data_IF_230650253327
#
_entry.id   IF_230650253327
#
_cell.length_a   1.000
_cell.length_b   1.000
_cell.length_c   1.000
_cell.angle_alpha   90.00
_cell.angle_beta   90.00
_cell.angle_gamma   90.00
#
_symmetry.space_group_name_H-M   'P 1'
#
loop_
_entity.id
_entity.type
_entity.pdbx_description
1 polymer ?
#
# COMPACT_ATOMS: atom_id res chain seq x y z
N UNK A 1 -35.01 23.73 -4.31
CA UNK A 1 -34.72 23.34 -5.12
C UNK A 1 -34.03 22.46 -4.35
N UNK A 2 -34.20 20.93 -4.02
CA UNK A 2 -33.62 20.16 -2.92
C UNK A 2 -32.34 19.31 -4.26
N UNK A 3 -31.38 19.37 -3.88
CA UNK A 3 -30.14 18.78 -4.53
C UNK A 3 -30.65 17.19 -4.71
N UNK A 4 -29.85 16.53 -5.56
CA UNK A 4 -30.53 14.94 -5.83
C UNK A 4 -29.56 13.97 -4.54
N UNK A 5 -29.70 12.77 -5.06
CA UNK A 5 -29.26 11.72 -4.13
C UNK A 5 -27.64 11.99 -4.16
N UNK A 6 -26.82 12.35 -3.00
CA UNK A 6 -25.36 12.22 -3.48
C UNK A 6 -25.17 10.36 -3.06
N UNK A 7 -24.21 10.06 -3.91
CA UNK A 7 -23.68 8.98 -4.17
C UNK A 7 -23.69 7.84 -2.97
N UNK A 8 -24.56 6.86 -2.49
CA UNK A 8 -24.40 5.98 -1.70
C UNK A 8 -24.31 4.73 -2.12
N UNK A 9 -23.44 4.72 -3.33
CA UNK A 9 -23.39 3.43 -4.27
C UNK A 9 -22.09 3.00 -4.13
N UNK A 10 -21.41 2.68 -3.47
CA UNK A 10 -20.38 2.18 -2.93
C UNK A 10 -20.60 1.00 -1.37
N UNK A 11 -20.80 0.35 -1.01
CA UNK A 11 -20.72 -0.55 -0.11
C UNK A 11 -19.42 -0.65 0.52
N UNK A 12 -18.50 0.50 0.89
CA UNK A 12 -17.14 0.14 1.55
C UNK A 12 -17.06 -0.91 2.62
N UNK A 13 -17.74 -1.33 3.38
CA UNK A 13 -18.29 -1.85 4.38
C UNK A 13 -17.96 -3.61 3.63
N UNK A 14 -18.77 -3.47 3.13
CA UNK A 14 -18.98 -4.92 2.51
C UNK A 14 -17.79 -5.37 1.56
N UNK A 15 -17.26 -4.20 0.88
CA UNK A 15 -15.74 -4.31 0.22
C UNK A 15 -14.74 -4.52 0.99
N UNK A 16 -14.83 -4.26 2.22
CA UNK A 16 -13.36 -4.23 3.23
C UNK A 16 -13.84 -5.74 4.35
N UNK A 17 -14.86 -6.33 4.28
CA UNK A 17 -14.89 -7.56 4.51
C UNK A 17 -14.82 -8.69 3.65
N UNK A 18 -15.52 -8.33 2.40
CA UNK A 18 -14.63 -9.41 1.27
C UNK A 18 -13.32 -8.98 1.64
N UNK A 19 -12.83 -7.96 1.13
CA UNK A 19 -11.12 -8.01 0.85
C UNK A 19 -10.32 -8.61 2.40
N UNK A 20 -10.92 -8.32 3.56
CA UNK A 20 -10.45 -8.91 5.03
C UNK A 20 -10.30 -10.45 4.82
N UNK A 21 -11.34 -11.18 4.07
CA UNK A 21 -11.49 -12.84 4.37
C UNK A 21 -10.31 -12.89 3.14
N UNK A 22 -10.03 -12.45 2.30
CA UNK A 22 -9.08 -13.09 0.98
C UNK A 22 -8.00 -12.51 1.88
N UNK A 23 -7.48 -11.86 2.76
CA UNK A 23 -5.60 -11.46 3.10
C UNK A 23 -6.03 -12.25 4.10
N UNK A 24 -7.22 -12.73 4.77
CA UNK A 24 -7.01 -13.78 6.12
C UNK A 24 -5.96 -15.06 5.30
N UNK A 25 -6.43 -15.43 3.87
CA UNK A 25 -5.31 -16.72 3.85
C UNK A 25 -4.43 -16.86 2.99
N UNK A 26 -3.87 -15.75 2.45
CA UNK A 26 -2.78 -15.05 2.43
C UNK A 26 -1.83 -14.85 3.35
N UNK A 27 -0.59 -15.48 2.57
CA UNK A 27 0.90 -15.30 3.20
C UNK A 27 0.84 -14.21 3.69
N UNK A 28 1.32 -13.68 5.18
CA UNK A 28 1.42 -12.54 6.04
C UNK A 28 -0.11 -11.69 6.07
N UNK A 29 -1.15 -12.98 5.95
CA UNK A 29 -2.65 -12.33 5.91
C UNK A 29 -2.86 -11.39 7.28
N UNK A 30 -2.49 -12.23 8.41
CA UNK A 30 -2.36 -11.88 9.93
C UNK A 30 -2.18 -9.88 10.33
N UNK A 31 -0.59 -10.55 10.02
CA UNK A 31 0.30 -8.93 10.06
C UNK A 31 -0.59 -7.84 8.74
N UNK A 32 -1.00 -8.04 7.32
CA UNK A 32 -1.70 -7.57 7.21
C UNK A 32 -3.01 -7.23 7.15
N UNK A 33 -4.48 -7.90 7.94
CA UNK A 33 -4.97 -7.64 8.75
C UNK A 33 -4.94 -6.33 10.20
N UNK A 34 -3.83 -6.91 11.11
CA UNK A 34 -3.28 -5.87 12.30
C UNK A 34 -2.92 -4.33 11.45
N UNK A 35 -2.10 -4.54 10.50
CA UNK A 35 -2.10 -3.38 9.59
C UNK A 35 -3.22 -2.60 9.49
N UNK A 36 -4.79 -3.06 8.84
CA UNK A 36 -5.38 -2.71 8.23
C UNK A 36 -6.20 -1.78 9.53
N UNK A 37 -6.30 -2.93 11.14
CA UNK A 37 -6.91 -2.17 12.20
C UNK A 37 -5.77 -1.19 12.61
N UNK A 38 -4.64 -0.89 12.04
CA UNK A 38 -3.67 -0.07 12.80
C UNK A 38 -4.05 1.07 12.13
N UNK A 39 -4.28 1.22 10.47
CA UNK A 39 -4.81 2.10 9.49
C UNK A 39 -5.77 2.75 10.14
N UNK A 40 -7.04 2.01 10.11
CA UNK A 40 -8.35 2.30 10.77
C UNK A 40 -8.21 3.32 12.02
N UNK A 41 -7.58 3.06 13.30
CA UNK A 41 -7.26 3.67 14.20
C UNK A 41 -6.61 4.83 14.46
N UNK A 42 -5.88 5.40 13.29
CA UNK A 42 -5.40 6.30 12.81
C UNK A 42 -6.33 7.30 11.89
N UNK A 43 -7.77 6.88 12.19
CA UNK A 43 -8.79 7.42 11.38
C UNK A 43 -8.47 8.10 9.72
N UNK A 44 -8.16 6.63 9.39
CA UNK A 44 -8.50 6.73 7.41
C UNK A 44 -10.06 7.00 7.29
N UNK A 45 -10.40 7.16 6.16
CA UNK A 45 -11.94 6.77 5.60
C UNK A 45 -12.06 5.44 4.67
N UNK A 46 -13.13 5.24 4.99
CA UNK A 46 -13.96 3.71 4.72
C UNK A 46 -13.32 3.26 2.94
N UNK A 47 -13.59 4.57 2.41
CA UNK A 47 -12.94 4.40 1.17
C UNK A 47 -11.31 4.21 0.87
N UNK A 48 -10.74 4.99 1.45
CA UNK A 48 -9.23 4.52 2.10
C UNK A 48 -8.79 3.16 2.31
N UNK A 49 -9.69 3.10 3.61
CA UNK A 49 -9.39 1.59 4.03
C UNK A 49 -9.28 0.57 2.93
N UNK A 50 -10.40 0.61 2.48
CA UNK A 50 -11.03 -0.57 1.07
C UNK A 50 -9.85 -0.20 0.04
N UNK A 51 -9.48 0.47 -0.20
CA UNK A 51 -8.45 0.69 -1.46
C UNK A 51 -6.99 0.19 -0.49
N UNK A 52 -6.84 0.66 0.23
CA UNK A 52 -5.39 -0.22 0.87
C UNK A 52 -5.76 -2.17 0.82
N UNK A 53 -6.56 -2.52 1.25
CA UNK A 53 -7.06 -3.70 1.22
C UNK A 53 -7.44 -4.16 0.04
N UNK A 54 -7.50 -3.72 -0.82
CA UNK A 54 -7.63 -3.81 -2.28
C UNK A 54 -6.21 -3.70 -2.96
N UNK A 55 -4.76 -2.99 -2.52
CA UNK A 55 -3.88 -3.11 -2.82
C UNK A 55 -3.18 -3.96 -2.01
N UNK A 56 -3.15 -4.28 -0.85
CA UNK A 56 -3.07 -5.52 -0.29
C UNK A 56 -2.72 -6.87 -0.61
N UNK A 57 -4.26 -6.86 -1.20
CA UNK A 57 -4.16 -8.59 -1.90
C UNK A 57 -3.73 -9.17 -3.18
N UNK A 58 -2.68 -7.63 -3.43
CA UNK A 58 -1.89 -7.71 -4.83
C UNK A 58 -0.66 -8.31 -4.52
N UNK A 59 -0.18 -7.37 -3.42
CA UNK A 59 0.86 -7.43 -2.96
C UNK A 59 1.32 -8.82 -1.98
N UNK A 60 0.25 -8.69 -1.62
CA UNK A 60 0.62 -10.38 -0.68
C UNK A 60 0.36 -11.39 -1.67
N UNK A 61 0.02 -11.45 -2.81
CA UNK A 61 0.22 -12.66 -3.97
C UNK A 61 1.62 -12.64 -4.50
N UNK A 62 2.46 -11.56 -4.54
CA UNK A 62 3.38 -11.36 -4.55
C UNK A 62 4.97 -11.26 -4.21
N UNK A 63 4.66 -11.31 -2.92
CA UNK A 63 5.29 -11.16 -1.67
C UNK A 63 5.90 -12.83 -1.19
N UNK A 64 6.78 -13.35 -1.38
CA UNK A 64 7.03 -14.22 -1.15
C UNK A 64 7.95 -14.91 0.16
N UNK A 65 8.42 -13.74 0.52
CA UNK A 65 9.06 -13.20 2.01
C UNK A 65 8.15 -12.85 3.39
N UNK A 66 8.63 -13.09 4.73
CA UNK A 66 8.07 -12.77 5.51
C UNK A 66 8.27 -11.26 6.16
N UNK A 67 7.45 -10.31 6.37
CA UNK A 67 7.51 -8.85 5.96
C UNK A 67 8.34 -8.46 6.91
N UNK A 68 8.16 -9.10 8.40
CA UNK A 68 9.33 -8.43 9.68
C UNK A 68 10.80 -8.62 8.94
N UNK A 69 11.08 -10.20 8.67
CA UNK A 69 12.35 -10.39 8.25
C UNK A 69 12.29 -9.51 6.51
N UNK A 70 11.74 -8.91 6.00
CA UNK A 70 11.85 -7.94 4.59
C UNK A 70 13.03 -7.10 4.40
N UNK A 71 13.89 -7.85 3.83
CA UNK A 71 15.19 -6.94 3.38
C UNK A 71 14.91 -6.02 2.20
N UNK A 72 16.24 -5.24 2.18
CA UNK A 72 16.04 -4.21 0.65
C UNK A 72 16.12 -4.48 -0.43
N UNK A 73 16.36 -5.65 -1.12
CA UNK A 73 16.51 -6.37 -1.67
C UNK A 73 15.24 -6.88 -2.29
N UNK A 74 14.30 -7.68 -1.26
CA UNK A 74 13.10 -7.88 -1.19
C UNK A 74 12.07 -6.90 -1.67
N UNK A 75 12.04 -5.95 -0.76
CA UNK A 75 11.28 -4.91 -1.28
C UNK A 75 11.59 -4.17 -2.94
N UNK A 76 12.52 -4.45 -2.91
CA UNK A 76 13.01 -3.79 -4.25
C UNK A 76 12.88 -4.71 -5.49
N UNK A 77 12.43 -6.07 -5.17
CA UNK A 77 11.85 -6.90 -6.32
C UNK A 77 10.32 -6.89 -6.30
N UNK A 78 9.73 -6.30 -5.68
CA UNK A 78 8.25 -6.39 -5.56
C UNK A 78 7.99 -4.51 -6.10
N UNK A 79 9.17 -3.49 -5.94
CA UNK A 79 8.71 -2.65 -6.67
C UNK A 79 8.79 -2.69 -7.94
N UNK A 80 9.94 -3.53 -8.55
CA UNK A 80 10.20 -3.66 -9.74
C UNK A 80 9.38 -4.56 -10.23
N UNK A 81 8.68 -5.27 -9.89
CA UNK A 81 7.50 -6.59 -10.19
C UNK A 81 6.47 -5.04 -10.09
N UNK A 82 6.05 -4.21 -9.85
CA UNK A 82 5.12 -2.86 -9.89
C UNK A 82 5.29 -2.19 -11.51
N UNK A 83 6.81 -1.87 -11.17
CA UNK A 83 6.89 -1.33 -12.23
C UNK A 83 6.65 -2.12 -13.75
N UNK A 84 6.98 -3.27 -13.38
CA UNK A 84 6.87 -4.08 -15.04
C UNK A 84 5.34 -4.09 -15.47
N UNK A 85 4.10 -4.43 -14.67
CA UNK A 85 2.84 -4.39 -14.32
C UNK A 85 1.94 -3.11 -15.57
N UNK A 86 1.53 -3.12 -16.25
CA UNK A 86 0.91 -2.45 -17.38
C UNK A 86 -0.60 -1.25 -16.20
N UNK A 87 -0.31 -1.65 -15.13
CA UNK A 87 -1.03 -0.03 -14.36
C UNK A 87 -0.84 1.03 -14.26
N UNK A 88 -1.66 2.03 -14.49
CA UNK A 88 -1.74 3.79 -14.36
C UNK A 88 -0.47 4.31 -13.10
N UNK A 89 0.21 4.86 -13.44
CA UNK A 89 1.42 5.47 -12.92
C UNK A 89 0.61 5.81 -11.56
N UNK A 90 0.05 6.24 -10.96
CA UNK A 90 -1.01 6.75 -10.00
C UNK A 90 -1.34 5.62 -9.13
N UNK A 91 -1.44 4.48 -9.93
CA UNK A 91 -1.84 3.26 -9.17
C UNK A 91 -0.59 2.32 -8.84
N UNK A 92 0.03 2.59 -9.64
CA UNK A 92 2.07 2.30 -9.36
C UNK A 92 2.31 2.63 -7.72
N UNK A 93 2.06 4.03 -8.43
CA UNK A 93 2.60 5.20 -6.57
C UNK A 93 1.35 4.64 -5.92
N UNK A 94 0.56 4.36 -5.55
CA UNK A 94 -0.49 3.88 -4.74
C UNK A 94 -0.06 2.36 -4.00
N UNK A 95 0.26 1.22 -4.75
CA UNK A 95 0.84 0.25 -4.40
C UNK A 95 1.95 0.16 -3.94
N UNK A 96 3.00 1.20 -4.35
CA UNK A 96 4.27 1.36 -3.46
C UNK A 96 4.07 1.70 -2.15
N UNK A 97 3.12 3.01 -2.32
CA UNK A 97 2.83 3.51 -0.89
C UNK A 97 2.65 2.94 0.12
N UNK A 98 1.41 1.94 -0.12
CA UNK A 98 1.13 0.74 0.71
C UNK A 98 2.11 -0.12 1.09
N UNK A 99 3.08 -0.99 -0.02
CA UNK A 99 4.21 -1.79 -0.06
C UNK A 99 5.21 -0.97 1.36
N UNK A 100 5.34 0.17 1.57
CA UNK A 100 6.40 1.16 2.31
C UNK A 100 5.45 1.36 3.68
N UNK A 101 4.24 0.98 3.29
CA UNK A 101 3.51 1.33 5.31
C UNK A 101 3.55 -0.24 5.56
N UNK A 102 3.28 -0.69 4.94
CA UNK A 102 2.75 -2.37 5.55
C UNK A 102 4.19 -2.74 6.51
N UNK A 103 5.43 -2.30 5.53
CA UNK A 103 6.79 -2.97 5.81
C UNK A 103 7.06 -2.26 7.03
N UNK A 104 6.95 -0.74 6.99
CA UNK A 104 7.09 0.27 7.90
C UNK A 104 6.50 -0.59 9.36
N UNK A 105 5.19 -0.59 9.06
CA UNK A 105 4.51 -1.07 10.74
C UNK A 105 4.58 -2.47 10.71
N UNK A 106 5.15 -3.71 9.93
CA UNK A 106 5.76 -4.57 10.17
C UNK A 106 6.79 -4.83 11.14
N UNK A 107 7.83 -4.27 11.01
CA UNK A 107 9.35 -3.80 11.30
C UNK A 107 9.12 -2.58 12.69
N UNK A 108 8.08 -2.09 13.04
CA UNK A 108 7.91 -0.61 14.01
C UNK A 108 6.97 -0.71 14.59
N UNK A 109 5.90 -1.70 14.39
CA UNK A 109 4.72 -1.61 15.04
C UNK A 109 3.78 -0.21 14.51
N UNK A 110 4.39 0.47 14.09
CA UNK A 110 3.64 1.80 13.79
C UNK A 110 3.82 2.14 12.04
N UNK A 111 2.84 2.51 11.19
CA UNK A 111 3.33 3.37 10.21
C UNK A 111 2.61 5.35 10.53
N UNK A 112 2.74 5.69 11.63
CA UNK A 112 2.72 7.49 11.71
C UNK A 112 3.34 8.08 10.86
N UNK A 113 2.90 9.01 10.68
CA UNK A 113 4.04 9.78 10.04
C UNK A 113 4.73 10.45 10.59
N UNK A 114 5.05 9.94 12.27
CA UNK A 114 5.99 10.76 12.99
C UNK A 114 7.00 9.73 12.82
N UNK A 115 6.35 8.55 12.66
CA UNK A 115 7.45 7.02 12.77
C UNK A 115 8.50 7.12 11.93
N UNK A 116 9.50 6.93 12.00
CA UNK A 116 10.75 6.48 10.85
C UNK A 116 10.68 5.94 9.72
N UNK A 117 11.04 5.64 9.02
CA UNK A 117 10.95 4.89 7.91
C UNK A 117 12.36 3.61 8.18
N UNK A 118 12.33 2.10 7.72
CA UNK A 118 13.13 1.12 7.79
C UNK A 118 14.27 1.51 6.59
N UNK A 119 15.08 1.49 6.88
CA UNK A 119 16.34 1.15 5.42
C UNK A 119 15.25 0.88 4.51
N UNK A 120 15.22 -0.13 4.29
CA UNK A 120 14.85 -1.46 3.05
C UNK A 120 12.96 -0.26 2.60
N UNK A 121 12.74 0.97 3.09
CA UNK A 121 11.80 1.57 2.09
C UNK A 121 11.85 2.87 2.32
N UNK A 122 12.90 3.53 3.06
CA UNK A 122 12.92 5.06 3.09
C UNK A 122 13.34 5.53 1.90
N UNK A 123 14.44 4.71 1.10
CA UNK A 123 14.55 5.20 -0.70
C UNK A 123 13.08 5.74 -1.50
N UNK A 124 11.80 4.99 -0.84
CA UNK A 124 10.81 4.86 -2.06
C UNK A 124 10.28 5.89 -1.59
N UNK A 125 10.81 6.86 -2.21
CA UNK A 125 10.15 8.87 -2.16
C UNK A 125 8.85 8.90 -3.05
N UNK A 126 7.90 9.40 -2.05
CA UNK A 126 6.81 9.90 -2.67
C UNK A 126 6.66 11.25 -3.24
N UNK A 127 6.25 11.13 -4.62
CA UNK A 127 6.14 11.99 -5.53
C UNK A 127 5.35 12.96 -4.76
N UNK A 128 5.29 14.60 -5.17
CA UNK A 128 4.65 15.56 -5.28
C UNK A 128 3.22 15.49 -6.34
N UNK A 129 2.32 15.70 -6.05
CA UNK A 129 1.23 15.62 -7.25
C UNK A 129 1.77 16.65 -8.33
N UNK A 130 2.34 16.12 -9.83
CA UNK A 130 2.42 17.37 -10.90
C UNK A 130 3.77 16.94 -11.90
N UNK A 131 4.58 16.55 -11.04
CA UNK A 131 5.71 15.53 -12.02
C UNK A 131 5.77 13.98 -12.38
N UNK A 132 4.98 14.04 -13.42
CA UNK A 132 4.90 12.35 -14.15
C UNK A 132 6.68 12.54 -14.97
N UNK A 133 7.38 11.75 -14.13
CA UNK A 133 8.99 11.65 -14.50
C UNK A 133 9.35 10.71 -14.50
N UNK A 134 9.27 9.63 -15.60
CA UNK A 134 9.63 8.19 -15.68
C UNK A 134 11.30 8.57 -15.00
N UNK A 135 11.64 7.44 -14.23
CA UNK A 135 12.98 7.34 -14.02
C UNK A 135 13.54 6.59 -15.63
N UNK A 136 14.53 8.16 -15.88
CA UNK A 136 15.10 8.01 -17.32
C UNK A 136 16.14 7.47 -16.83
N UNK A 137 17.58 6.42 -17.77
CA UNK A 137 18.81 6.31 -17.25
C UNK A 137 19.93 7.01 -16.32
N UNK A 138 19.48 8.61 -17.20
CA UNK A 138 20.07 9.82 -16.74
C UNK A 138 19.94 10.71 -15.10
N UNK A 139 18.66 10.15 -14.56
CA UNK A 139 18.27 10.45 -13.64
C UNK A 139 18.73 9.61 -12.27
N UNK A 140 19.21 8.47 -12.68
CA UNK A 140 20.08 7.40 -11.81
C UNK A 140 22.03 8.16 -11.71
N UNK A 141 22.14 9.13 -12.54
CA UNK A 141 23.96 9.52 -12.62
C UNK A 141 23.73 10.72 -11.46
N UNK A 142 22.28 11.39 -11.07
CA UNK A 142 22.80 12.70 -10.79
C UNK A 142 22.62 12.57 -8.86
#
# INVERSE_FOLDING_TARGET
MPSGPRLEIYDFETAIKRYRSIIAKLRNGEKALRFLDHVASLGLSKASLAKYAGHLITLLRVIDFDLEGATRKDVERVVAWINSQPFKEWTKRDKKLVLKKIIQYAKLGSCDRDAAYPPEVSWIKRREHGKDARVTPEALLS
#
